data_IF_099300440573
#
_entry.id   IF_099300440573
#
_cell.length_a   1.000
_cell.length_b   1.000
_cell.length_c   1.000
_cell.angle_alpha   90.00
_cell.angle_beta   90.00
_cell.angle_gamma   90.00
#
_symmetry.space_group_name_H-M   'P 1'
#
loop_
_entity.id
_entity.type
_entity.pdbx_description
1 polymer ?
#
# COMPACT_ATOMS: atom_id res chain seq x y z
N UNK A 1 -21.82 -18.60 -6.08
CA UNK A 1 -21.66 -17.40 -5.85
C UNK A 1 -20.26 -16.76 -4.82
N UNK A 2 -19.53 -16.13 -5.69
CA UNK A 2 -18.66 -15.22 -5.03
C UNK A 2 -19.51 -14.24 -4.60
N UNK A 3 -19.19 -13.59 -3.27
CA UNK A 3 -19.88 -12.48 -2.28
C UNK A 3 -19.52 -11.37 -3.32
N UNK A 4 -20.74 -10.36 -3.25
CA UNK A 4 -19.70 -8.75 -3.24
C UNK A 4 -18.73 -8.60 -2.51
N UNK A 5 -17.82 -7.96 -3.52
CA UNK A 5 -16.23 -7.65 -3.20
C UNK A 5 -16.15 -6.47 -1.56
N UNK A 6 -16.33 -6.92 -0.81
CA UNK A 6 -15.80 -5.67 0.65
C UNK A 6 -14.64 -5.18 0.63
N UNK A 7 -15.42 -3.99 0.62
CA UNK A 7 -13.97 -2.47 0.38
C UNK A 7 -13.77 -1.64 1.29
N UNK A 8 -12.68 -1.81 2.07
CA UNK A 8 -12.55 -0.92 3.23
C UNK A 8 -11.62 0.58 2.45
N UNK A 9 -11.88 1.53 2.61
CA UNK A 9 -11.07 2.79 2.85
C UNK A 9 -10.68 3.31 3.71
N UNK A 10 -9.04 3.06 4.09
CA UNK A 10 -8.18 3.58 4.83
C UNK A 10 -7.50 5.00 4.72
N UNK A 11 -7.95 6.08 5.71
CA UNK A 11 -7.66 7.39 5.42
C UNK A 11 -6.48 7.37 6.73
N UNK A 12 -5.88 7.91 6.31
CA UNK A 12 -4.67 8.90 7.11
C UNK A 12 -4.63 10.03 7.13
N UNK A 13 -5.50 11.20 7.84
CA UNK A 13 -5.76 12.52 7.64
C UNK A 13 -5.04 13.34 8.76
N UNK A 14 -4.14 14.33 8.49
CA UNK A 14 -3.19 15.16 8.82
C UNK A 14 -3.03 16.36 8.69
N UNK A 15 -3.33 16.58 7.00
CA UNK A 15 -3.49 18.07 6.87
C UNK A 15 -5.41 17.98 6.78
N UNK A 16 -5.81 18.85 7.01
CA UNK A 16 -7.56 18.78 7.38
C UNK A 16 -8.04 19.44 5.91
N UNK A 17 -7.18 20.10 5.25
CA UNK A 17 -7.90 20.33 3.92
C UNK A 17 -8.40 19.78 3.18
N UNK A 18 -7.07 18.85 2.99
CA UNK A 18 -7.09 17.50 1.83
C UNK A 18 -7.52 16.83 2.73
N UNK A 19 -8.20 16.28 3.89
CA UNK A 19 -8.78 14.76 4.28
C UNK A 19 -10.25 15.74 3.93
N UNK A 20 -10.24 16.88 3.59
CA UNK A 20 -12.13 17.38 3.20
C UNK A 20 -12.10 17.03 1.85
N UNK A 21 -11.44 17.03 0.75
CA UNK A 21 -11.11 16.73 -0.06
C UNK A 21 -11.37 14.73 -0.69
N UNK A 22 -10.76 14.52 0.17
CA UNK A 22 -10.83 13.18 0.30
C UNK A 22 -12.08 12.62 0.95
N UNK A 23 -12.62 13.26 1.63
CA UNK A 23 -13.96 12.51 2.14
C UNK A 23 -14.70 12.99 1.24
N UNK A 24 -15.10 13.95 0.88
CA UNK A 24 -15.97 14.46 -0.39
C UNK A 24 -16.09 13.83 -1.91
N UNK A 25 -14.44 12.85 -2.24
CA UNK A 25 -14.73 12.23 -2.82
C UNK A 25 -14.70 11.05 -2.69
N UNK A 26 -15.25 10.35 -1.70
CA UNK A 26 -15.24 8.92 -1.06
C UNK A 26 -17.13 8.97 -0.40
N UNK A 27 -17.24 9.85 0.17
CA UNK A 27 -19.22 10.20 -0.12
C UNK A 27 -19.85 9.73 -1.53
N UNK A 28 -19.44 10.05 -2.57
CA UNK A 28 -19.60 9.71 -3.71
C UNK A 28 -19.80 9.07 -4.46
N UNK A 29 -19.16 7.88 -3.77
CA UNK A 29 -19.23 6.36 -4.18
C UNK A 29 -19.82 5.44 -4.36
N UNK A 30 -20.49 4.34 -4.97
CA UNK A 30 -21.97 3.98 -5.11
C UNK A 30 -21.39 2.71 -4.58
N UNK A 31 -20.60 2.68 -4.33
CA UNK A 31 -19.95 1.03 -3.58
C UNK A 31 -20.53 0.86 -2.13
N UNK A 32 -21.03 -0.61 -1.17
CA UNK A 32 -21.04 -0.39 0.17
C UNK A 32 -19.35 -0.62 0.44
N UNK A 33 -18.88 0.43 1.37
CA UNK A 33 -17.64 0.57 1.83
C UNK A 33 -17.78 0.78 3.16
N UNK A 34 -16.88 0.73 4.31
CA UNK A 34 -16.57 1.70 5.50
C UNK A 34 -15.37 2.01 4.91
N UNK A 35 -15.37 3.59 5.70
CA UNK A 35 -14.19 3.97 5.84
C UNK A 35 -13.42 3.99 7.56
N UNK A 36 -11.83 3.61 7.42
CA UNK A 36 -11.03 3.01 8.18
C UNK A 36 -10.20 4.93 8.33
N UNK A 37 -10.29 5.51 9.11
CA UNK A 37 -9.79 6.96 9.11
C UNK A 37 -8.99 6.65 10.47
N UNK A 38 -7.32 7.47 10.41
CA UNK A 38 -6.47 7.43 11.15
C UNK A 38 -5.92 8.96 11.30
N UNK A 39 -6.15 9.15 12.69
CA UNK A 39 -5.35 10.81 12.78
C UNK A 39 -4.61 11.30 14.19
N UNK A 40 -4.29 12.31 14.17
CA UNK A 40 -3.30 12.35 15.46
C UNK A 40 -4.05 13.22 16.55
N UNK A 41 -3.75 13.56 17.89
CA UNK A 41 -4.90 13.53 19.00
C UNK A 41 -5.21 15.21 18.58
N UNK A 42 -4.54 16.04 18.42
CA UNK A 42 -4.92 17.75 17.93
C UNK A 42 -6.16 17.29 16.75
N UNK A 43 -6.35 16.69 15.87
CA UNK A 43 -7.32 16.83 14.68
C UNK A 43 -8.43 15.60 15.42
N UNK A 44 -8.50 14.92 16.24
CA UNK A 44 -9.94 13.69 16.97
C UNK A 44 -11.11 14.61 16.47
N UNK A 45 -11.24 15.82 17.40
CA UNK A 45 -12.38 16.51 17.59
C UNK A 45 -12.82 16.53 16.33
N UNK A 46 -12.29 17.66 15.75
CA UNK A 46 -12.57 17.81 14.02
C UNK A 46 -12.75 16.95 13.37
N UNK A 47 -11.65 15.67 12.86
CA UNK A 47 -12.03 14.74 12.24
C UNK A 47 -13.26 14.09 12.50
N UNK A 48 -13.51 13.58 14.03
CA UNK A 48 -15.27 12.95 14.18
C UNK A 48 -16.19 13.55 13.57
N UNK A 49 -16.29 15.29 14.40
CA UNK A 49 -17.26 15.85 13.70
C UNK A 49 -17.89 15.90 12.09
N UNK A 50 -16.33 15.75 11.05
CA UNK A 50 -16.76 15.55 9.51
C UNK A 50 -16.44 14.21 9.60
N UNK A 51 -16.87 12.98 10.36
CA UNK A 51 -16.92 11.63 9.78
C UNK A 51 -18.87 11.50 10.19
N UNK A 52 -18.99 12.00 11.25
CA UNK A 52 -20.18 11.94 11.70
C UNK A 52 -21.10 12.91 10.74
N UNK A 53 -20.74 13.80 10.53
CA UNK A 53 -21.30 14.98 9.24
C UNK A 53 -21.75 14.14 8.10
N UNK A 54 -20.72 13.11 7.66
CA UNK A 54 -20.72 12.29 6.22
C UNK A 54 -21.71 11.41 6.29
N UNK A 55 -22.19 10.63 7.91
CA UNK A 55 -22.97 9.36 7.84
C UNK A 55 -23.08 8.25 7.14
N UNK A 56 -21.64 8.09 7.13
CA UNK A 56 -20.95 6.49 6.38
C UNK A 56 -20.31 5.51 8.01
N UNK A 57 -20.38 4.67 7.79
CA UNK A 57 -19.96 3.42 8.62
C UNK A 57 -18.37 3.92 8.72
N UNK A 58 -17.90 4.13 9.97
CA UNK A 58 -16.40 4.64 10.32
C UNK A 58 -15.84 3.74 11.16
N UNK A 59 -15.01 4.02 11.57
CA UNK A 59 -13.99 3.41 12.20
C UNK A 59 -12.38 4.26 12.59
N UNK A 60 -12.76 5.07 14.06
CA UNK A 60 -11.52 5.94 13.86
C UNK A 60 -10.45 6.14 14.86
N UNK A 61 -9.08 5.88 14.37
CA UNK A 61 -7.67 5.46 15.10
C UNK A 61 -7.35 7.02 15.36
N UNK A 62 -7.10 6.44 16.60
CA UNK A 62 -5.64 8.15 17.04
C UNK A 62 -4.75 7.97 17.51
N UNK A 63 -3.28 8.52 16.65
CA UNK A 63 -1.85 7.98 16.96
C UNK A 63 -1.05 9.10 17.18
N UNK A 64 0.02 9.11 17.84
CA UNK A 64 0.70 9.81 18.08
C UNK A 64 1.64 9.93 16.42
N UNK A 65 2.14 10.72 16.01
CA UNK A 65 2.57 11.45 14.91
C UNK A 65 4.11 9.92 14.49
N UNK A 66 3.72 9.40 14.65
CA UNK A 66 5.14 8.08 14.75
C UNK A 66 4.84 7.49 13.38
N UNK A 67 5.72 6.96 12.52
CA UNK A 67 5.70 5.94 10.94
C UNK A 67 4.88 7.00 10.71
N UNK A 68 4.49 8.48 10.15
CA UNK A 68 3.83 9.23 10.00
C UNK A 68 2.38 8.01 9.08
N UNK A 69 2.11 7.91 7.80
CA UNK A 69 0.96 7.21 7.59
C UNK A 69 0.59 5.80 7.83
N UNK A 70 2.00 5.11 7.74
CA UNK A 70 2.33 3.87 7.94
C UNK A 70 2.13 3.33 8.79
N UNK A 71 2.42 3.80 10.42
CA UNK A 71 2.40 2.86 11.47
C UNK A 71 0.99 3.34 12.02
N UNK A 72 0.25 4.33 11.72
CA UNK A 72 -1.28 4.01 12.19
C UNK A 72 -2.25 3.14 11.00
N UNK A 73 -1.56 3.34 9.96
CA UNK A 73 -2.49 2.17 8.91
C UNK A 73 -2.15 0.71 9.18
N UNK A 74 -0.90 0.58 10.03
CA UNK A 74 -0.57 -0.80 9.91
C UNK A 74 -1.36 -1.65 11.85
N UNK A 75 -1.47 -0.51 12.60
CA UNK A 75 -2.69 -0.53 13.78
C UNK A 75 -4.07 -0.78 13.31
N UNK A 76 -4.42 0.34 12.50
CA UNK A 76 -5.67 -0.05 11.72
C UNK A 76 -6.60 -0.92 11.20
N UNK A 77 -5.13 -2.03 10.23
CA UNK A 77 -5.53 -2.72 9.34
C UNK A 77 -5.75 -4.08 10.08
N UNK A 78 -5.67 -4.03 11.35
CA UNK A 78 -5.88 -5.19 12.09
C UNK A 78 -7.48 -5.60 12.13
N UNK A 79 -8.66 -4.10 12.46
CA UNK A 79 -9.66 -3.95 12.46
C UNK A 79 -10.09 -4.14 11.25
N UNK A 80 -9.68 -3.85 10.13
CA UNK A 80 -9.60 -3.89 9.08
C UNK A 80 -9.89 -5.37 8.21
N UNK A 81 -8.65 -6.16 8.61
CA UNK A 81 -8.87 -7.45 8.57
C UNK A 81 -9.77 -8.10 9.86
N UNK A 82 -10.17 -7.97 10.47
CA UNK A 82 -10.76 -8.56 11.31
C UNK A 82 -12.55 -8.59 11.49
N UNK A 83 -12.62 -7.43 10.67
CA UNK A 83 -13.88 -6.86 10.21
C UNK A 83 -14.90 -7.74 8.73
N UNK A 84 -13.38 -8.37 8.11
CA UNK A 84 -13.54 -9.33 7.02
C UNK A 84 -13.27 -8.53 5.48
N UNK A 85 -13.00 -7.62 5.23
CA UNK A 85 -12.74 -6.87 4.17
C UNK A 85 -11.87 -7.55 3.62
N UNK A 86 -12.43 -7.66 2.17
CA UNK A 86 -11.17 -7.98 0.92
C UNK A 86 -9.96 -7.67 0.41
N UNK A 87 -10.61 -6.12 -0.04
CA UNK A 87 -9.75 -5.06 0.04
C UNK A 87 -9.96 -3.74 0.54
N UNK A 88 -8.55 -3.38 0.54
CA UNK A 88 -8.20 -1.97 1.15
C UNK A 88 -7.91 -0.82 -0.11
N UNK A 89 -8.32 0.03 0.27
CA UNK A 89 -8.05 1.25 -0.44
C UNK A 89 -7.00 2.46 0.33
N UNK A 90 -6.39 2.16 0.26
CA UNK A 90 -5.29 3.21 1.36
C UNK A 90 -4.97 4.76 0.56
N UNK A 91 -5.19 5.66 1.19
CA UNK A 91 -5.03 7.09 0.72
C UNK A 91 -4.47 7.74 2.23
N UNK A 92 -3.82 9.17 1.72
CA UNK A 92 -3.55 9.86 2.91
C UNK A 92 -3.46 11.50 2.49
N UNK A 93 -3.16 12.49 3.51
CA UNK A 93 -3.55 13.82 2.91
C UNK A 93 -1.97 14.16 3.21
N UNK A 94 -1.06 13.53 2.93
CA UNK A 94 0.34 13.90 3.58
C UNK A 94 0.95 14.89 1.91
N UNK A 95 1.48 16.14 2.46
CA UNK A 95 1.85 17.38 1.06
C UNK A 95 3.25 16.87 1.17
N UNK A 96 3.67 17.00 0.34
CA UNK A 96 5.07 17.76 -0.15
C UNK A 96 5.11 18.74 -0.60
N UNK A 97 5.49 19.41 0.42
CA UNK A 97 5.42 20.98 0.32
C UNK A 97 6.80 21.30 -0.40
N UNK A 98 8.14 20.76 -0.61
CA UNK A 98 9.14 21.32 -1.51
C UNK A 98 8.95 20.61 -2.99
N UNK A 99 7.81 20.32 -3.54
CA UNK A 99 7.46 20.78 -5.05
C UNK A 99 6.36 21.81 -4.88
N UNK A 100 6.86 22.25 -6.13
CA UNK A 100 6.12 23.34 -6.77
C UNK A 100 4.53 23.26 -6.70
N UNK A 101 3.93 22.30 -7.03
CA UNK A 101 2.65 21.51 -7.46
C UNK A 101 2.43 19.87 -6.28
N UNK A 102 3.40 20.29 -5.31
CA UNK A 102 2.52 19.04 -4.52
C UNK A 102 1.12 18.70 -3.94
N UNK A 103 0.11 19.83 -4.09
CA UNK A 103 -1.35 19.53 -3.78
C UNK A 103 -2.09 18.42 -5.05
N UNK A 104 -1.27 19.10 -6.56
CA UNK A 104 -1.80 18.72 -7.47
C UNK A 104 -1.71 17.16 -8.07
N UNK A 105 -0.54 17.08 -7.49
CA UNK A 105 -0.31 15.31 -7.15
C UNK A 105 -0.68 14.55 -6.30
N UNK A 106 -0.57 15.56 -5.02
CA UNK A 106 -1.63 14.22 -4.39
C UNK A 106 -3.34 14.10 -4.76
N UNK A 107 -3.76 15.07 -5.43
CA UNK A 107 -5.01 14.88 -6.02
C UNK A 107 -5.32 13.98 -7.22
N UNK A 108 -3.93 13.66 -8.07
CA UNK A 108 -3.74 12.80 -9.08
C UNK A 108 -3.67 11.21 -8.45
N UNK A 109 -2.71 11.10 -7.24
CA UNK A 109 -2.71 10.27 -6.49
C UNK A 109 -4.27 9.25 -5.93
N UNK A 110 -4.76 10.68 -5.62
CA UNK A 110 -6.40 9.94 -4.74
C UNK A 110 -7.43 9.93 -5.93
N UNK A 111 -7.24 10.83 -6.84
CA UNK A 111 -8.14 10.71 -8.00
C UNK A 111 -7.89 9.69 -8.67
N UNK A 112 -6.54 8.56 -9.26
CA UNK A 112 -6.32 7.37 -9.35
C UNK A 112 -6.87 5.83 -8.83
N UNK A 113 -7.20 6.67 -7.47
CA UNK A 113 -7.92 5.36 -6.52
C UNK A 113 -9.29 5.19 -6.04
N UNK A 114 -9.88 6.85 -5.91
CA UNK A 114 -11.36 7.33 -5.00
C UNK A 114 -12.03 8.08 -6.28
N UNK A 115 -11.91 8.20 -8.00
CA UNK A 115 -12.82 8.82 -8.03
C UNK A 115 -13.49 7.55 -8.82
N UNK A 116 -14.92 8.52 -8.96
CA UNK A 116 -16.10 6.98 -8.91
C UNK A 116 -15.64 6.01 -9.71
N UNK A 117 -15.26 6.67 -11.15
CA UNK A 117 -15.21 5.64 -12.62
C UNK A 117 -14.16 4.70 -11.59
N UNK A 118 -12.95 5.72 -11.24
CA UNK A 118 -11.70 4.90 -11.12
C UNK A 118 -11.80 4.03 -9.78
N UNK A 119 -12.44 3.95 -8.86
CA UNK A 119 -12.76 2.95 -7.70
C UNK A 119 -13.89 1.71 -8.68
N UNK A 120 -14.85 2.14 -9.35
CA UNK A 120 -15.54 0.94 -9.85
C UNK A 120 -14.63 0.35 -10.51
N UNK A 121 -13.95 0.86 -11.92
CA UNK A 121 -12.96 -0.02 -12.73
C UNK A 121 -12.20 -1.03 -11.59
N UNK A 122 -11.35 -0.42 -10.61
CA UNK A 122 -10.60 -1.23 -9.59
C UNK A 122 -11.24 -2.05 -9.05
N UNK A 123 -11.99 -2.40 -8.39
CA UNK A 123 -13.27 -2.85 -7.84
C UNK A 123 -13.93 -3.77 -8.84
N UNK A 124 -14.16 -4.14 -10.10
CA UNK A 124 -14.57 -4.63 -10.98
C UNK A 124 -13.11 -5.56 -11.46
N UNK A 125 -12.12 -5.31 -11.64
CA UNK A 125 -10.53 -5.91 -11.78
C UNK A 125 -10.67 -6.86 -10.77
N UNK A 126 -10.22 -6.38 -9.26
CA UNK A 126 -10.38 -6.93 -8.04
C UNK A 126 -11.54 -8.67 -8.36
N UNK A 127 -12.32 -7.99 -8.40
CA UNK A 127 -13.72 -9.10 -8.32
C UNK A 127 -13.67 -9.76 -9.76
N UNK A 128 -13.09 -9.46 -10.80
CA UNK A 128 -12.64 -10.12 -11.96
C UNK A 128 -11.22 -11.70 -11.87
N UNK A 129 -10.63 -10.96 -10.93
CA UNK A 129 -9.38 -11.73 -10.92
C UNK A 129 -8.84 -12.09 -9.56
N UNK A 130 -9.18 -13.13 -8.78
CA UNK A 130 -8.27 -13.53 -7.50
C UNK A 130 -7.29 -13.55 -7.69
N UNK A 131 -5.75 -13.21 -8.43
CA UNK A 131 -4.49 -13.06 -8.60
C UNK A 131 -4.34 -12.01 -8.43
N UNK A 132 -5.26 -10.71 -9.31
CA UNK A 132 -4.76 -9.71 -8.47
C UNK A 132 -4.47 -9.05 -7.16
N UNK A 133 -3.35 -8.63 -6.91
CA UNK A 133 -3.19 -8.40 -5.52
C UNK A 133 -3.25 -7.07 -4.98
N UNK A 134 -2.31 -5.73 -5.79
CA UNK A 134 -1.92 -4.68 -5.79
C UNK A 134 -2.13 -3.86 -6.79
N UNK A 135 -2.82 -2.69 -6.75
CA UNK A 135 -3.17 -1.91 -7.89
C UNK A 135 -2.54 -0.44 -7.39
N UNK A 136 -0.95 0.38 -8.05
CA UNK A 136 -0.68 1.29 -7.62
C UNK A 136 -1.35 2.66 -8.28
N UNK A 137 -1.36 3.94 -7.89
CA UNK A 137 -1.18 4.67 -9.12
C UNK A 137 -0.23 4.67 -10.01
N UNK A 138 -1.08 5.25 -11.63
CA UNK A 138 -0.13 5.09 -12.74
C UNK A 138 0.99 5.82 -12.42
N UNK A 139 2.27 5.37 -13.05
CA UNK A 139 3.19 6.13 -12.97
C UNK A 139 4.33 5.87 -11.57
N UNK A 140 3.42 5.46 -10.73
CA UNK A 140 4.43 4.68 -9.28
C UNK A 140 4.72 3.75 -9.09
N UNK A 141 4.64 3.05 -10.06
CA UNK A 141 5.21 1.61 -9.41
C UNK A 141 6.94 1.62 -9.58
N UNK A 142 7.78 1.42 -9.04
CA UNK A 142 9.57 1.52 -9.06
C UNK A 142 10.12 0.32 -8.66
N UNK A 143 11.12 0.00 -9.51
CA UNK A 143 12.05 -0.95 -9.37
C UNK A 143 12.67 -0.52 -8.01
N UNK A 144 12.93 -2.05 -7.37
CA UNK A 144 13.13 -1.86 -5.62
C UNK A 144 14.53 -1.99 -6.26
N UNK A 145 15.32 -2.12 -7.29
CA UNK A 145 16.86 -2.39 -7.19
C UNK A 145 17.39 -1.12 -7.54
N UNK A 146 16.51 0.11 -7.92
CA UNK A 146 17.32 0.95 -8.62
C UNK A 146 16.41 2.08 -7.73
N UNK A 147 15.78 1.90 -7.03
CA UNK A 147 15.19 2.59 -5.21
C UNK A 147 14.86 2.37 -4.34
N UNK A 148 15.76 1.28 -3.55
CA UNK A 148 16.04 1.21 -2.61
C UNK A 148 16.25 1.85 -1.40
N UNK A 149 17.60 3.64 -2.03
CA UNK A 149 18.45 4.59 -1.09
C UNK A 149 19.00 4.39 -0.18
N UNK A 150 18.43 4.87 0.80
CA UNK A 150 19.26 4.58 2.37
C UNK A 150 18.06 3.57 3.02
N UNK A 151 17.60 2.87 2.53
CA UNK A 151 16.64 1.55 3.21
C UNK A 151 16.88 0.43 2.72
N UNK A 152 17.92 0.04 1.93
CA UNK A 152 18.46 -1.21 1.72
C UNK A 152 18.84 -2.42 2.63
N UNK A 153 19.64 -1.76 3.87
CA UNK A 153 19.53 -2.81 4.71
C UNK A 153 18.04 -3.12 5.14
N UNK A 154 16.85 -2.06 5.54
CA UNK A 154 16.03 -2.24 6.28
C UNK A 154 15.21 -3.45 5.11
N UNK A 155 15.01 -3.04 3.85
CA UNK A 155 14.13 -3.81 2.64
C UNK A 155 14.78 -5.05 3.26
N UNK A 156 16.04 -5.53 2.75
CA UNK A 156 16.62 -6.97 3.06
C UNK A 156 15.90 -7.27 4.38
N UNK A 157 15.98 -6.61 5.16
CA UNK A 157 15.40 -7.23 6.61
C UNK A 157 14.21 -7.81 6.78
N UNK A 158 13.04 -6.83 6.23
CA UNK A 158 11.87 -7.06 6.01
C UNK A 158 11.46 -8.10 5.18
N UNK A 159 12.68 -8.26 3.81
CA UNK A 159 12.24 -9.17 2.90
C UNK A 159 12.46 -10.95 3.91
N UNK A 160 13.69 -11.11 3.98
CA UNK A 160 14.05 -11.89 4.76
C UNK A 160 13.23 -12.45 6.05
N UNK A 161 12.13 -11.68 6.63
CA UNK A 161 11.10 -11.94 7.39
C UNK A 161 9.77 -12.74 6.76
N UNK A 162 9.22 -12.15 5.66
CA UNK A 162 8.95 -12.91 4.34
C UNK A 162 9.24 -13.49 3.74
N UNK A 163 10.28 -14.59 3.80
CA UNK A 163 11.20 -15.73 3.43
C UNK A 163 10.97 -15.18 1.92
N UNK A 164 11.67 -14.09 1.56
CA UNK A 164 12.01 -13.87 0.23
C UNK A 164 14.01 -13.57 -0.16
N UNK A 165 14.10 -14.13 -0.87
CA UNK A 165 15.95 -13.56 -0.92
C UNK A 165 15.82 -12.69 -1.92
N UNK A 166 17.32 -11.97 -2.03
CA UNK A 166 17.97 -11.09 -2.69
C UNK A 166 17.45 -11.06 -3.92
N UNK A 167 17.58 -12.20 -4.83
CA UNK A 167 17.26 -12.00 -6.48
C UNK A 167 15.86 -11.54 -6.75
N UNK A 168 14.78 -12.12 -5.55
CA UNK A 168 13.40 -11.86 -5.53
C UNK A 168 13.33 -10.12 -5.83
N UNK A 169 14.25 -9.53 -4.81
CA UNK A 169 13.64 -7.96 -4.93
C UNK A 169 14.67 -7.28 -5.71
N UNK A 170 15.58 -8.05 -6.58
CA UNK A 170 15.87 -6.98 -7.84
C UNK A 170 15.22 -6.87 -9.17
N UNK A 171 13.91 -8.05 -9.09
CA UNK A 171 13.25 -7.92 -10.20
C UNK A 171 11.64 -7.66 -9.66
N UNK A 172 11.98 -6.91 -8.27
CA UNK A 172 10.73 -6.77 -7.77
C UNK A 172 10.29 -5.02 -7.57
N UNK A 173 8.88 -4.65 -7.91
CA UNK A 173 8.56 -3.55 -7.66
C UNK A 173 7.92 -3.31 -6.24
N UNK A 174 7.97 -1.63 -6.61
CA UNK A 174 6.82 -1.14 -5.00
C UNK A 174 5.61 0.02 -5.68
N UNK A 175 4.80 0.66 -5.04
CA UNK A 175 3.91 1.38 -5.51
C UNK A 175 4.10 2.45 -4.20
N UNK A 176 5.00 3.65 -5.11
CA UNK A 176 5.45 5.22 -4.09
C UNK A 176 4.67 5.65 -4.09
N UNK A 177 4.39 6.54 -2.94
CA UNK A 177 4.00 7.14 -2.36
C UNK A 177 3.06 6.83 -0.91
N UNK A 178 3.08 5.36 -0.80
CA UNK A 178 1.74 4.57 -0.51
C UNK A 178 0.51 4.96 -0.11
N UNK A 179 -0.20 5.06 -1.67
CA UNK A 179 -1.32 4.95 -1.96
C UNK A 179 -1.31 3.86 -2.91
N UNK A 180 -2.26 3.00 -2.59
CA UNK A 180 -2.68 2.09 -3.28
C UNK A 180 -4.35 1.26 -3.07
N UNK A 181 -4.71 0.14 -3.58
CA UNK A 181 -5.64 -0.22 -3.75
C UNK A 181 -5.38 -2.18 -3.50
N UNK A 182 -5.49 -2.69 -2.67
CA UNK A 182 -4.71 -4.44 -2.31
C UNK A 182 -5.48 -4.87 -1.72
N UNK A 183 -5.71 -5.97 -1.59
CA UNK A 183 -6.16 -7.35 -1.33
C UNK A 183 -5.43 -7.11 0.19
N UNK A 184 -6.38 -7.38 0.84
CA UNK A 184 -6.42 -7.75 2.51
C UNK A 184 -5.27 -8.94 2.95
N UNK A 185 -5.19 -10.08 1.98
CA UNK A 185 -4.42 -11.23 2.22
C UNK A 185 -2.53 -10.63 1.94
N UNK A 186 -2.84 -9.84 1.11
CA UNK A 186 -1.39 -9.46 0.33
C UNK A 186 -0.47 -8.37 1.55
N UNK A 187 -1.58 -7.60 2.26
CA UNK A 187 -1.04 -6.40 3.14
C UNK A 187 -0.60 -7.20 4.45
N UNK A 188 -1.76 -8.46 4.72
CA UNK A 188 -1.40 -8.87 6.09
C UNK A 188 0.00 -9.50 6.45
N UNK A 189 0.66 -10.33 5.34
CA UNK A 189 1.98 -10.74 6.17
C UNK A 189 3.24 -9.92 6.63
N UNK A 190 2.85 -8.43 5.97
CA UNK A 190 4.02 -7.23 5.89
C UNK A 190 3.28 -6.62 7.32
N UNK A 191 1.79 -7.08 7.81
CA UNK A 191 1.49 -6.26 9.26
C UNK A 191 1.85 -7.73 10.26
N UNK A 192 1.91 -8.71 10.16
CA UNK A 192 1.93 -9.97 11.17
C UNK A 192 3.24 -10.20 10.96
N UNK A 193 4.37 -8.78 10.67
CA UNK A 193 5.49 -8.46 11.31
C UNK A 193 6.10 -7.75 12.52
N UNK A 194 4.78 -7.45 13.09
CA UNK A 194 4.50 -6.80 14.64
C UNK A 194 5.04 -5.50 14.78
N UNK A 195 5.30 -4.66 13.42
CA UNK A 195 5.90 -3.72 13.94
C UNK A 195 5.56 -2.99 14.89
N UNK A 196 6.11 -2.17 16.01
CA UNK A 196 5.94 -1.22 16.66
C UNK A 196 5.90 -0.25 16.80
N UNK A 197 6.13 0.82 17.66
CA UNK A 197 6.56 2.42 17.61
C UNK A 197 8.14 2.73 17.78
N UNK A 198 8.03 1.58 18.81
CA UNK A 198 9.68 1.42 18.81
C UNK A 198 10.82 1.33 17.57
N UNK A 199 10.23 0.49 16.31
CA UNK A 199 10.77 0.22 15.26
C UNK A 199 10.78 1.76 14.52
N UNK A 200 9.62 2.37 14.39
CA UNK A 200 9.89 3.93 14.14
C UNK A 200 10.96 5.18 14.19
N UNK A 201 11.80 5.57 13.54
CA UNK A 201 12.10 6.96 14.03
C UNK A 201 11.04 8.12 14.45
N UNK A 202 11.80 9.10 15.30
CA UNK A 202 10.91 10.18 15.56
C UNK A 202 10.53 11.00 13.95
N UNK A 203 9.44 11.68 14.70
CA UNK A 203 9.38 12.37 13.35
C UNK A 203 10.35 13.57 13.19
N UNK A 204 11.09 13.85 12.37
CA UNK A 204 11.68 15.19 11.86
C UNK A 204 11.91 15.35 10.37
N UNK A 205 10.49 15.19 9.95
CA UNK A 205 10.52 15.76 8.35
C UNK A 205 11.65 15.52 7.43
N UNK A 206 11.98 13.93 7.61
CA UNK A 206 13.37 13.09 7.01
C UNK A 206 12.73 12.43 5.65
N UNK A 207 13.70 13.11 4.41
CA UNK A 207 13.08 12.62 3.36
C UNK A 207 13.12 11.47 2.50
N UNK A 208 14.12 10.52 3.56
CA UNK A 208 14.45 9.00 2.92
C UNK A 208 15.12 8.26 4.40
N UNK A 209 15.21 6.89 4.82
CA UNK A 209 15.88 6.20 5.41
C UNK A 209 15.19 6.32 7.03
N UNK A 210 14.37 5.98 6.73
CA UNK A 210 12.91 5.61 7.72
C UNK A 210 12.16 4.43 7.97
N UNK A 211 12.02 3.96 8.89
CA UNK A 211 11.16 2.36 8.39
C UNK A 211 9.54 3.00 8.08
N UNK A 212 9.30 4.05 8.07
CA UNK A 212 8.33 4.16 7.17
C UNK A 212 8.69 4.44 5.50
N UNK A 213 9.80 4.54 5.00
CA UNK A 213 10.52 4.51 3.84
C UNK A 213 10.81 3.46 3.13
N UNK A 214 11.46 2.55 4.32
CA UNK A 214 11.55 0.98 4.37
C UNK A 214 10.04 0.25 4.20
N UNK A 215 9.21 0.47 4.73
CA UNK A 215 7.75 -0.28 4.53
C UNK A 215 6.93 0.39 3.12
N UNK A 216 7.16 1.27 2.83
CA UNK A 216 6.89 1.83 1.80
C UNK A 216 7.24 0.70 0.50
N UNK A 217 8.60 0.21 0.57
CA UNK A 217 9.60 -0.11 -0.54
C UNK A 217 8.92 -1.91 -0.30
N UNK A 218 8.39 -1.69 0.43
CA UNK A 218 8.19 -3.72 0.90
C UNK A 218 6.90 -3.95 0.80
N UNK A 219 6.08 -2.72 0.51
CA UNK A 219 4.19 -3.27 0.19
C UNK A 219 4.16 -3.81 -1.26
N UNK A 220 4.99 -3.78 -2.15
CA UNK A 220 4.81 -4.90 -3.19
C UNK A 220 5.53 -6.65 -2.80
N UNK A 221 6.06 -6.41 -1.63
CA UNK A 221 6.97 -7.77 -1.27
C UNK A 221 5.76 -8.64 -1.05
N UNK A 222 4.69 -8.02 -0.06
CA UNK A 222 3.49 -9.03 -0.14
C UNK A 222 2.65 -9.79 -1.09
N UNK A 223 2.70 -9.30 -2.23
CA UNK A 223 2.41 -9.77 -3.10
C UNK A 223 2.98 -10.81 -4.24
N UNK A 224 4.80 -10.08 -4.18
CA UNK A 224 5.46 -11.11 -4.20
C UNK A 224 5.44 -12.45 -3.43
N UNK A 225 5.44 -12.61 -1.64
CA UNK A 225 5.68 -13.80 -1.61
C UNK A 225 4.50 -14.47 -1.75
N UNK A 226 3.29 -14.46 -1.81
CA UNK A 226 2.16 -14.68 -2.66
C UNK A 226 1.57 -14.78 -3.99
N UNK A 227 2.72 -14.48 -4.73
CA UNK A 227 2.58 -14.70 -6.48
C UNK A 227 1.86 -14.03 -6.80
N UNK A 228 0.88 -12.77 -6.45
CA UNK A 228 0.19 -12.33 -6.76
C UNK A 228 0.53 -11.22 -7.56
N UNK A 229 -0.54 -10.71 -8.65
CA UNK A 229 0.06 -9.91 -9.66
C UNK A 229 0.11 -8.39 -8.90
N UNK A 230 0.83 -7.36 -9.60
CA UNK A 230 0.80 -5.95 -9.46
C UNK A 230 0.37 -5.38 -10.36
N UNK A 231 -0.52 -4.05 -10.50
CA UNK A 231 -1.00 -3.66 -11.99
C UNK A 231 -1.02 -2.66 -11.09
N UNK A 232 -1.40 -1.12 -12.70
CA UNK A 232 -1.49 0.55 -12.62
C UNK A 232 -2.70 0.51 -12.20
N UNK A 233 -3.16 2.01 -12.22
CA UNK A 233 -4.13 1.92 -12.03
C UNK A 233 -5.20 2.58 -13.45
N UNK A 234 -3.94 2.68 -14.07
CA UNK A 234 -4.56 2.72 -16.08
C UNK A 234 -4.89 1.72 -17.09
N UNK A 235 -4.07 0.47 -16.36
CA UNK A 235 -4.56 -0.96 -16.39
C UNK A 235 -4.33 -1.82 -15.63
N UNK A 236 -5.72 -1.96 -14.72
CA UNK A 236 -5.66 -2.84 -13.56
C UNK A 236 -5.67 -4.37 -14.12
N UNK A 237 -6.35 -4.80 -15.51
CA UNK A 237 -6.21 -5.61 -15.98
C UNK A 237 -4.35 -6.38 -16.40
N UNK A 238 -3.66 -5.47 -16.73
CA UNK A 238 -2.16 -5.93 -17.39
C UNK A 238 -0.81 -6.20 -15.95
N UNK A 239 -0.19 -5.88 -16.27
CA UNK A 239 0.72 -5.56 -15.02
C UNK A 239 1.52 -4.08 -14.98
N UNK A 240 2.10 -4.01 -13.86
CA UNK A 240 2.43 -2.79 -13.63
C UNK A 240 3.93 -2.64 -14.88
N UNK A 241 4.20 -1.48 -14.95
CA UNK A 241 5.82 -1.16 -15.68
C UNK A 241 6.45 -0.44 -14.89
N UNK A 242 7.71 -0.20 -14.99
CA UNK A 242 8.80 -0.02 -13.65
C UNK A 242 8.88 1.84 -14.43
N UNK A 243 8.59 2.83 -13.39
CA UNK A 243 8.39 4.08 -14.06
C UNK A 243 10.37 4.33 -13.73
N UNK A 244 11.16 4.22 -14.75
CA UNK A 244 12.61 5.00 -15.26
C UNK A 244 12.49 6.10 -15.42
N UNK A 245 11.67 7.23 -15.06
CA UNK A 245 11.76 8.79 -15.21
C UNK A 245 11.65 9.40 -14.00
N UNK A 246 11.01 8.68 -12.77
CA UNK A 246 10.11 9.24 -11.65
C UNK A 246 11.22 9.81 -10.74
N UNK A 247 11.04 11.62 -11.05
CA UNK A 247 11.27 12.74 -10.69
C UNK A 247 11.61 12.62 -8.67
N UNK A 248 11.19 11.59 -8.02
CA UNK A 248 11.17 12.10 -6.72
C UNK A 248 11.77 10.99 -6.11
N UNK A 249 12.62 10.01 -6.55
CA UNK A 249 13.37 9.57 -6.34
C UNK A 249 14.96 9.79 -6.38
N UNK A 250 15.56 9.43 -5.57
CA UNK A 250 17.37 9.55 -6.24
C UNK A 250 17.95 8.29 -6.93
N UNK A 251 18.08 7.99 -7.82
CA UNK A 251 18.41 6.99 -8.66
C UNK A 251 19.90 6.62 -8.26
N UNK A 252 19.85 5.30 -7.64
CA UNK A 252 21.49 5.08 -7.85
C UNK A 252 21.79 5.12 -9.21
N UNK A 253 22.87 5.64 -9.36
CA UNK A 253 23.95 5.43 -10.62
C UNK A 253 24.42 4.38 -10.67
N UNK A 254 23.64 3.24 -11.41
CA UNK A 254 24.23 1.87 -11.64
C UNK A 254 24.36 1.72 -13.46
N UNK A 255 25.12 0.93 -14.24
CA UNK A 255 24.94 1.09 -15.70
C UNK A 255 23.94 0.08 -15.85
N UNK A 256 23.21 1.25 -17.15
CA UNK A 256 21.88 0.25 -17.48
C UNK A 256 21.94 -0.91 -18.03
N UNK A 257 20.98 -2.07 -17.57
CA UNK A 257 21.44 -3.28 -17.55
C UNK A 257 20.73 -3.69 -18.60
N UNK A 258 20.91 -3.42 -19.37
CA UNK A 258 20.35 -4.00 -21.08
C UNK A 258 21.12 -5.41 -21.40
N UNK A 259 19.54 -6.35 -20.87
CA UNK A 259 19.92 -7.70 -21.84
C UNK A 259 18.81 -8.24 -21.27
N UNK A 260 18.24 -8.62 -22.60
CA UNK A 260 17.11 -9.67 -22.71
C UNK A 260 17.88 -10.35 -22.13
N UNK A 261 17.80 -11.80 -21.37
CA UNK A 261 18.16 -12.60 -20.66
C UNK A 261 17.37 -14.11 -20.93
N UNK A 262 17.14 -14.13 -22.54
CA UNK A 262 16.01 -15.38 -22.72
C UNK A 262 16.70 -16.96 -21.86
N UNK A 263 16.23 -17.01 -20.49
CA UNK A 263 16.23 -18.26 -20.05
C UNK A 263 15.21 -19.13 -20.38
N UNK A 264 15.14 -20.00 -21.26
CA UNK A 264 13.96 -20.98 -21.22
C UNK A 264 13.83 -21.51 -20.00
N UNK A 265 12.35 -21.63 -19.39
CA UNK A 265 11.79 -22.35 -18.33
C UNK A 265 11.79 -23.87 -18.72
N UNK A 266 12.88 -24.49 -17.89
CA UNK A 266 12.36 -26.06 -18.03
C UNK A 266 11.95 -26.33 -16.67
N UNK A 267 10.60 -26.97 -16.22
CA UNK A 267 10.24 -27.09 -15.43
C UNK A 267 11.34 -27.95 -14.36
N UNK A 268 11.41 -27.57 -13.08
CA UNK A 268 11.65 -28.74 -11.86
C UNK A 268 10.26 -27.87 -10.81
N UNK A 269 9.26 -29.29 -10.98
CA UNK A 269 8.35 -29.49 -9.70
C UNK A 269 8.94 -29.92 -8.49
N UNK A 270 9.01 -29.14 -7.74
CA UNK A 270 8.65 -29.43 -5.96
C UNK A 270 9.54 -28.67 -4.89
N UNK A 271 8.43 -29.24 -3.87
CA UNK A 271 9.15 -28.52 -2.62
C UNK A 271 9.11 -26.78 -2.68
N UNK A 272 8.28 -26.22 -2.32
CA UNK A 272 7.76 -25.51 -1.19
C UNK A 272 5.94 -25.22 -1.05
N UNK A 273 6.33 -26.29 -0.03
CA UNK A 273 4.55 -26.77 0.40
C UNK A 273 4.39 -26.79 1.77
N UNK A 274 5.78 -26.63 2.83
CA UNK A 274 5.65 -27.42 3.79
C UNK A 274 5.41 -26.17 5.00
N UNK A 275 5.67 -24.74 4.87
CA UNK A 275 5.99 -24.00 5.71
C UNK A 275 4.64 -22.63 5.61
N UNK A 276 3.99 -22.99 4.99
CA UNK A 276 2.35 -21.86 4.85
C UNK A 276 1.89 -22.89 5.34
N UNK A 277 1.49 -23.94 5.52
CA UNK A 277 0.27 -25.01 6.11
C UNK A 277 0.51 -24.60 7.51
N UNK A 278 1.40 -24.55 8.02
CA UNK A 278 1.67 -24.18 9.75
C UNK A 278 0.85 -23.07 10.24
N UNK A 279 1.11 -22.02 9.50
CA UNK A 279 0.58 -20.72 10.33
C UNK A 279 -0.60 -20.57 9.76
N UNK A 280 -1.39 -21.49 8.84
CA UNK A 280 -2.49 -21.39 8.78
C UNK A 280 -3.95 -22.76 9.55
N UNK A 281 -2.70 -23.63 10.59
CA UNK A 281 -3.35 -24.54 11.56
C UNK A 281 -3.43 -24.61 12.56
N UNK A 282 -3.05 -23.05 13.55
CA UNK A 282 -3.09 -22.64 14.59
C UNK A 282 -4.10 -21.71 15.60
N UNK A 283 -5.39 -21.64 14.47
CA UNK A 283 -6.24 -21.04 14.83
C UNK A 283 -7.48 -21.48 15.79
N UNK A 284 -6.86 -22.41 16.20
CA UNK A 284 -8.29 -23.79 16.70
C UNK A 284 -8.33 -24.44 17.77
N UNK A 285 -8.01 -24.41 18.81
CA UNK A 285 -7.48 -25.19 20.63
C UNK A 285 -8.06 -23.58 21.01
#
# INVERSE_FOLDING_TARGET
MHGELRVAIAIHGFYMDAFDEILDLSQALPTQYKLFVTTVPRHEAVVRARLDAAGRDYSLGVFENRGRDVLPFLRMFRDIRAEGFDVVVKVHTKKSPHLRDGDSWRRMLVSALLQPQALQRLTSAFAADPSLGIVGPEGHFLSLARYMGGNEARVLAIARRLGLERPQLLDAGYCAGTMFMARTDVIAPLVDLGFTAGDFEAEANQIDGTMAHAFERCLGLGAVALRRRIASSADPFGYADFNDRYAFARQLRGPPFSARLNFSFKVARDNVGSALRRMLSRSGE
#
